data_IF_928902912832
#
_entry.id   IF_928902912832
#
_cell.length_a   1.000
_cell.length_b   1.000
_cell.length_c   1.000
_cell.angle_alpha   90.00
_cell.angle_beta   90.00
_cell.angle_gamma   90.00
#
_symmetry.space_group_name_H-M   'P 1'
#
loop_
_entity.id
_entity.type
_entity.pdbx_description
1 polymer ?
#
# COMPACT_ATOMS: atom_id res chain seq x y z
N UNK A 1 -21.83 -35.46 20.49
CA UNK A 1 -20.79 -35.06 20.12
C UNK A 1 -21.12 -33.76 18.91
N UNK A 2 -20.87 -33.76 17.56
CA UNK A 2 -21.41 -33.24 16.97
C UNK A 2 -22.45 -32.19 17.00
N UNK A 3 -23.55 -32.98 17.54
CA UNK A 3 -24.70 -31.49 17.85
C UNK A 3 -24.41 -30.66 18.65
N UNK A 4 -23.67 -31.58 19.96
CA UNK A 4 -23.52 -30.40 21.26
C UNK A 4 -22.85 -29.44 20.63
N UNK A 5 -21.86 -29.39 19.87
CA UNK A 5 -20.90 -28.32 18.81
C UNK A 5 -21.61 -27.72 18.53
N UNK A 6 -22.52 -28.34 16.98
CA UNK A 6 -23.56 -27.41 16.52
C UNK A 6 -24.23 -26.68 16.99
N UNK A 7 -25.00 -26.89 18.31
CA UNK A 7 -25.30 -26.13 18.77
C UNK A 7 -24.78 -24.92 19.48
N UNK A 8 -23.51 -25.13 20.18
CA UNK A 8 -22.58 -24.33 20.52
C UNK A 8 -22.95 -23.10 19.32
N UNK A 9 -22.38 -23.45 18.29
CA UNK A 9 -22.55 -22.43 17.34
C UNK A 9 -23.80 -21.87 17.05
N UNK A 10 -24.66 -22.43 16.64
CA UNK A 10 -25.56 -21.97 16.49
C UNK A 10 -26.36 -20.78 17.58
N UNK A 11 -25.90 -20.86 18.76
CA UNK A 11 -26.25 -20.58 20.24
C UNK A 11 -25.63 -18.98 19.96
N UNK A 12 -24.41 -19.38 19.19
CA UNK A 12 -23.42 -17.90 18.70
C UNK A 12 -23.10 -17.68 20.45
N UNK A 13 -22.35 -18.44 21.25
CA UNK A 13 -21.98 -18.85 22.53
C UNK A 13 -20.75 -17.88 22.81
N UNK A 14 -20.53 -16.45 23.23
CA UNK A 14 -19.62 -15.94 23.38
C UNK A 14 -18.34 -16.79 24.52
N UNK A 15 -17.63 -16.37 23.66
CA UNK A 15 -16.34 -17.25 24.70
C UNK A 15 -15.13 -15.86 24.72
N UNK A 16 -15.34 -15.15 25.66
CA UNK A 16 -14.40 -14.10 26.23
C UNK A 16 -13.41 -14.04 25.43
N UNK A 17 -12.16 -14.86 25.52
CA UNK A 17 -11.32 -14.85 24.86
C UNK A 17 -11.48 -14.28 23.20
N UNK A 18 -12.22 -15.31 22.63
CA UNK A 18 -12.57 -15.11 21.53
C UNK A 18 -13.24 -14.12 21.15
N UNK A 19 -13.82 -13.15 21.59
CA UNK A 19 -14.65 -12.48 21.65
C UNK A 19 -13.93 -10.63 21.35
N UNK A 20 -12.58 -11.02 22.17
CA UNK A 20 -11.51 -10.11 22.05
C UNK A 20 -10.44 -10.06 21.27
N UNK A 21 -9.95 -11.11 20.53
CA UNK A 21 -9.59 -11.14 19.45
C UNK A 21 -9.67 -10.26 18.27
N UNK A 22 -8.66 -9.93 18.04
CA UNK A 22 -8.87 -8.80 16.99
C UNK A 22 -8.70 -9.30 15.71
N UNK A 23 -9.46 -8.75 15.04
CA UNK A 23 -10.10 -8.72 13.62
C UNK A 23 -8.87 -9.28 12.99
N UNK A 24 -9.16 -10.33 11.68
CA UNK A 24 -8.00 -10.69 10.90
C UNK A 24 -7.45 -9.50 9.76
N UNK A 25 -6.62 -9.09 9.99
CA UNK A 25 -5.38 -7.69 9.04
C UNK A 25 -5.67 -8.38 7.71
N UNK A 26 -6.76 -7.23 7.22
CA UNK A 26 -6.76 -7.40 5.37
C UNK A 26 -5.69 -7.49 4.87
N UNK A 27 -4.70 -6.93 5.31
CA UNK A 27 -2.98 -6.79 4.53
C UNK A 27 -2.35 -7.45 5.12
N UNK A 28 -1.29 -8.23 4.58
CA UNK A 28 -0.44 -8.67 5.41
C UNK A 28 0.40 -7.59 6.35
N UNK A 29 1.03 -6.87 5.80
CA UNK A 29 2.31 -6.19 6.18
C UNK A 29 1.59 -4.67 6.42
N UNK A 30 0.69 -4.43 5.84
CA UNK A 30 -0.22 -3.13 6.31
C UNK A 30 -1.38 -3.02 7.44
N UNK A 31 -1.25 -2.22 8.33
CA UNK A 31 -2.20 -2.46 9.40
C UNK A 31 -3.19 -1.35 9.09
N UNK A 32 -4.51 -2.18 9.49
CA UNK A 32 -5.80 -0.97 9.71
C UNK A 32 -5.66 0.52 9.87
N UNK A 33 -4.75 0.78 11.06
CA UNK A 33 -4.41 2.46 10.81
C UNK A 33 -4.05 2.98 9.42
N UNK A 34 -3.08 2.44 8.73
CA UNK A 34 -2.75 2.88 7.59
C UNK A 34 -3.73 3.04 6.68
N UNK A 35 -4.14 1.67 6.37
CA UNK A 35 -5.55 1.60 5.62
C UNK A 35 -6.37 2.82 5.43
N UNK A 36 -6.56 3.00 6.91
CA UNK A 36 -7.62 4.07 7.36
C UNK A 36 -7.07 5.67 6.87
N UNK A 37 -5.89 5.66 7.32
CA UNK A 37 -4.96 7.10 7.00
C UNK A 37 -5.26 7.31 5.68
N UNK A 38 -4.28 6.32 5.07
CA UNK A 38 -3.82 6.78 3.76
C UNK A 38 -4.90 6.52 2.57
N UNK A 39 -5.99 5.73 2.55
CA UNK A 39 -6.87 5.50 1.79
C UNK A 39 -6.79 4.91 0.14
N UNK A 40 -5.85 4.63 -0.37
CA UNK A 40 -5.50 4.00 -1.32
C UNK A 40 -6.24 3.07 -1.96
N UNK A 41 -6.34 2.90 -2.84
CA UNK A 41 -7.65 2.17 -4.02
C UNK A 41 -7.00 0.49 -3.20
N UNK A 42 -8.00 0.25 -3.52
CA UNK A 42 -7.86 -1.86 -3.27
C UNK A 42 -6.98 -2.52 -3.68
N UNK A 43 -6.85 -2.14 -5.50
CA UNK A 43 -5.79 -2.88 -5.63
C UNK A 43 -4.58 -2.13 -5.97
N UNK A 44 -4.16 -1.03 -5.19
CA UNK A 44 -2.92 -0.41 -5.32
C UNK A 44 -2.27 -1.13 -3.91
N UNK A 45 -3.25 -1.00 -2.43
CA UNK A 45 -3.12 -2.03 -1.27
C UNK A 45 -2.61 -3.49 -1.92
N UNK A 46 -3.15 -4.14 -2.65
CA UNK A 46 -2.63 -5.58 -2.86
C UNK A 46 -1.20 -5.61 -3.23
N UNK A 47 -1.28 -4.52 -4.42
CA UNK A 47 -0.15 -4.25 -4.86
C UNK A 47 0.98 -3.88 -4.34
N UNK A 48 0.65 -3.02 -3.32
CA UNK A 48 1.85 -2.83 -2.48
C UNK A 48 2.31 -3.71 -1.62
N UNK A 49 1.23 -4.81 -0.84
CA UNK A 49 1.56 -5.79 0.06
C UNK A 49 2.46 -7.06 -0.87
N UNK A 50 1.83 -7.19 -1.51
CA UNK A 50 3.26 -8.00 -2.58
C UNK A 50 4.36 -7.64 -2.68
N UNK A 51 4.41 -6.13 -3.07
CA UNK A 51 5.80 -6.04 -2.93
C UNK A 51 6.54 -5.74 -1.58
N UNK A 52 5.96 -5.25 -0.78
CA UNK A 52 6.74 -5.66 0.86
C UNK A 52 6.76 -6.88 0.84
N UNK A 53 6.02 -7.87 0.62
CA UNK A 53 6.54 -9.30 0.83
C UNK A 53 7.47 -10.05 0.07
N UNK A 54 7.32 -9.44 -0.93
CA UNK A 54 8.71 -9.47 -1.54
C UNK A 54 9.93 -9.30 -1.42
N UNK A 55 9.74 -8.03 -1.15
CA UNK A 55 11.17 -6.84 -0.67
C UNK A 55 11.99 -7.43 0.65
N UNK A 56 11.09 -8.27 1.44
CA UNK A 56 11.34 -8.03 2.74
C UNK A 56 11.99 -7.51 3.46
N UNK A 57 11.57 -5.79 3.16
CA UNK A 57 11.89 -4.66 4.19
C UNK A 57 10.52 -4.12 4.22
N UNK A 58 10.48 -2.77 5.43
CA UNK A 58 9.35 -2.45 5.72
C UNK A 58 9.36 -1.11 4.68
N UNK A 59 8.03 -0.72 4.36
CA UNK A 59 7.47 -0.01 3.54
C UNK A 59 6.65 1.06 4.44
N UNK A 60 7.66 2.63 3.93
CA UNK A 60 7.17 3.79 5.07
C UNK A 60 6.23 4.55 4.18
N UNK A 61 4.82 4.20 4.32
CA UNK A 61 3.95 5.37 3.23
C UNK A 61 4.23 6.63 4.04
N UNK A 62 4.65 7.78 3.13
CA UNK A 62 4.68 8.81 3.45
C UNK A 62 3.45 10.09 2.85
N UNK A 63 2.87 9.73 2.08
CA UNK A 63 1.32 10.14 0.98
C UNK A 63 0.73 9.13 0.54
N UNK A 64 -0.32 9.40 0.86
CA UNK A 64 -1.53 8.54 -0.31
C UNK A 64 -2.79 9.38 -0.97
N UNK A 65 -3.98 9.01 -0.69
CA UNK A 65 -5.10 9.82 -0.78
C UNK A 65 -4.59 11.08 -1.05
N UNK A 66 -4.94 12.13 -1.65
CA UNK A 66 -4.88 13.95 -1.15
C UNK A 66 -6.43 14.12 -1.90
N UNK A 67 -6.74 15.04 -1.15
CA UNK A 67 -8.03 15.98 -1.12
C UNK A 67 -7.58 16.87 -2.39
N UNK A 68 -7.92 17.64 -2.51
CA UNK A 68 -7.42 18.61 -4.07
C UNK A 68 -6.64 19.80 -2.92
N UNK A 69 -7.06 20.11 -2.10
CA UNK A 69 -6.24 21.15 -1.17
C UNK A 69 -5.20 20.66 -0.49
N UNK A 70 -5.34 19.36 -0.24
CA UNK A 70 -3.54 18.80 0.08
C UNK A 70 -2.68 18.59 -0.92
N UNK A 71 -3.15 18.58 -1.82
CA UNK A 71 -2.82 18.24 -3.19
C UNK A 71 -1.97 19.40 -3.88
N UNK A 72 -2.50 20.77 -3.53
CA UNK A 72 -2.23 22.11 -4.00
C UNK A 72 -0.83 22.33 -2.67
N UNK A 73 -0.85 21.91 -1.36
CA UNK A 73 -0.05 21.95 -0.09
C UNK A 73 1.30 21.22 -0.91
N UNK A 74 1.03 19.88 -1.18
CA UNK A 74 1.89 19.09 -1.46
C UNK A 74 2.81 19.78 -2.56
N UNK A 75 2.02 20.91 -3.33
CA UNK A 75 3.07 21.48 -4.74
C UNK A 75 2.65 20.66 -5.77
N UNK A 76 1.03 19.22 -5.62
CA UNK A 76 1.16 18.18 -6.73
C UNK A 76 0.56 18.99 -7.77
N UNK A 77 1.00 18.02 -8.91
CA UNK A 77 0.32 18.48 -10.35
C UNK A 77 -1.19 18.18 -10.42
N UNK A 78 -1.85 19.33 -10.55
CA UNK A 78 -3.45 19.59 -10.93
C UNK A 78 -3.98 18.23 -11.09
N UNK A 79 -3.83 17.26 -11.78
CA UNK A 79 -4.41 15.97 -11.93
C UNK A 79 -3.51 14.54 -11.42
N UNK A 80 -3.02 14.59 -10.37
CA UNK A 80 -1.58 13.56 -9.73
C UNK A 80 -2.84 12.74 -9.26
N UNK A 81 -2.87 11.44 -9.63
CA UNK A 81 -3.21 10.36 -9.20
C UNK A 81 -3.45 10.44 -7.51
N UNK A 82 -2.47 10.50 -6.88
CA UNK A 82 -3.11 10.88 -5.46
C UNK A 82 -4.14 11.55 -5.14
N UNK A 83 -4.73 12.18 -6.09
CA UNK A 83 -6.16 12.89 -6.20
C UNK A 83 -7.53 11.65 -6.18
N UNK A 84 -7.14 10.53 -6.65
CA UNK A 84 -7.82 9.01 -6.57
C UNK A 84 -7.77 8.09 -6.17
N UNK A 85 -6.86 8.04 -5.09
CA UNK A 85 -6.41 7.14 -4.48
C UNK A 85 -5.16 6.11 -5.04
N UNK A 86 -4.76 6.33 -6.26
CA UNK A 86 -4.29 5.62 -7.38
C UNK A 86 -2.83 5.84 -7.32
N UNK A 87 -1.95 6.85 -6.18
CA UNK A 87 -0.79 6.64 -5.98
C UNK A 87 -0.40 6.66 -4.70
N UNK A 88 1.39 6.22 -4.34
CA UNK A 88 1.46 6.09 -3.10
C UNK A 88 3.37 6.70 -3.18
N UNK A 89 3.36 7.27 -2.01
CA UNK A 89 5.24 7.74 -1.71
C UNK A 89 5.28 6.93 -0.57
N UNK A 90 6.59 6.55 -1.00
CA UNK A 90 7.08 5.43 0.19
C UNK A 90 8.43 6.10 0.60
N UNK A 91 8.76 6.13 1.81
CA UNK A 91 10.00 6.67 2.33
C UNK A 91 11.44 5.87 1.95
N UNK A 92 12.68 6.78 1.44
CA UNK A 92 13.38 5.96 1.17
C UNK A 92 14.37 6.36 2.25
N UNK A 93 14.88 5.46 3.28
CA UNK A 93 15.62 5.93 4.38
C UNK A 93 17.25 5.40 4.00
N UNK A 94 17.32 4.60 3.62
CA UNK A 94 19.08 4.18 3.57
C UNK A 94 19.13 3.08 2.32
N UNK A 95 20.31 2.71 1.48
CA UNK A 95 20.53 2.59 0.76
C UNK A 95 20.39 0.97 0.77
N UNK A 96 20.67 0.59 1.53
CA UNK A 96 19.95 -1.39 1.95
C UNK A 96 18.56 -1.67 1.98
N UNK A 97 18.23 -0.77 2.59
CA UNK A 97 16.46 -0.94 2.39
C UNK A 97 15.33 -0.79 0.85
N UNK A 98 16.93 0.48 0.34
CA UNK A 98 16.17 1.02 -0.38
C UNK A 98 16.49 -0.25 -1.65
N UNK A 99 17.25 -0.99 -1.97
CA UNK A 99 18.02 -1.64 -2.21
C UNK A 99 16.92 -2.95 -2.19
N UNK A 100 16.35 -3.43 -1.41
CA UNK A 100 15.43 -4.56 -0.90
C UNK A 100 13.75 -4.07 -1.63
N UNK A 101 13.58 -2.92 -1.78
CA UNK A 101 12.47 -2.12 -2.16
C UNK A 101 12.27 -2.35 -3.50
N UNK A 102 13.10 -1.97 -4.25
CA UNK A 102 13.89 -2.04 -5.25
C UNK A 102 13.46 -3.09 -6.01
N UNK A 103 14.01 -4.08 -5.42
CA UNK A 103 13.92 -5.89 -5.71
C UNK A 103 12.73 -6.25 -5.55
N UNK A 104 11.86 -5.68 -4.69
CA UNK A 104 10.16 -6.64 -4.48
C UNK A 104 9.03 -5.62 -5.51
N UNK A 105 9.55 -4.41 -5.52
CA UNK A 105 8.91 -3.81 -6.29
C UNK A 105 9.18 -4.02 -8.20
N UNK A 106 10.28 -4.09 -8.38
CA UNK A 106 10.59 -4.86 -9.70
C UNK A 106 10.12 -5.93 -10.10
N UNK A 107 10.01 -7.32 -9.15
CA UNK A 107 9.54 -8.24 -9.17
C UNK A 107 7.75 -8.65 -9.08
N UNK A 108 6.88 -7.86 -8.51
CA UNK A 108 5.57 -7.43 -8.83
C UNK A 108 5.18 -6.64 -9.83
N UNK A 109 6.14 -5.61 -10.14
CA UNK A 109 5.89 -4.90 -11.43
C UNK A 109 5.59 -5.72 -12.67
N UNK A 110 6.25 -7.32 -12.85
CA UNK A 110 6.15 -7.56 -13.92
C UNK A 110 4.77 -8.34 -13.83
N UNK A 111 3.70 -8.66 -12.95
CA UNK A 111 2.45 -9.32 -12.57
C UNK A 111 1.91 -7.88 -12.66
N UNK A 112 1.67 -6.67 -12.13
CA UNK A 112 0.83 -5.94 -12.07
C UNK A 112 2.13 -4.46 -12.99
N UNK A 113 1.86 -4.22 -13.43
CA UNK A 113 2.16 -2.97 -13.95
C UNK A 113 2.30 -1.64 -13.25
N UNK A 114 3.08 -1.04 -12.93
CA UNK A 114 2.78 0.52 -12.32
C UNK A 114 4.15 1.69 -12.84
N UNK A 115 3.23 2.76 -12.78
CA UNK A 115 4.59 3.57 -13.27
C UNK A 115 5.30 3.89 -11.63
N UNK A 116 6.60 3.87 -12.15
CA UNK A 116 7.56 4.24 -10.77
C UNK A 116 8.61 5.24 -10.94
N UNK A 117 8.37 6.14 -10.11
CA UNK A 117 9.61 7.23 -10.06
C UNK A 117 10.12 7.08 -8.44
N UNK A 118 11.66 7.21 -9.16
CA UNK A 118 12.87 7.57 -8.06
C UNK A 118 13.39 8.68 -7.60
N UNK A 119 13.03 9.34 -6.67
CA UNK A 119 13.00 10.75 -6.48
C UNK A 119 14.03 10.68 -5.45
N UNK A 120 14.91 11.51 -5.10
CA UNK A 120 15.93 11.51 -3.98
C UNK A 120 15.98 11.08 -2.84
N UNK A 121 14.89 11.05 -2.12
CA UNK A 121 14.19 10.77 -0.82
C UNK A 121 12.62 9.59 -0.81
N UNK A 122 11.83 9.82 -1.61
CA UNK A 122 11.11 8.88 -1.88
C UNK A 122 11.00 8.31 -3.16
N UNK A 123 9.98 7.35 -3.13
CA UNK A 123 9.51 6.16 -4.34
C UNK A 123 8.15 6.34 -4.16
N UNK A 124 7.99 7.13 -5.89
CA UNK A 124 6.48 7.34 -6.11
C UNK A 124 5.67 5.79 -6.95
N UNK A 125 5.25 5.40 -6.80
CA UNK A 125 4.21 4.18 -7.64
C UNK A 125 2.72 4.95 -7.60
N UNK A 126 2.43 4.88 -9.36
CA UNK A 126 1.08 4.88 -9.42
C UNK A 126 0.33 3.71 -10.46
N UNK A 127 -0.73 3.53 -10.21
CA UNK A 127 -1.70 2.65 -11.38
C UNK A 127 -2.45 3.09 -11.85
N UNK A 128 -2.70 4.69 -12.48
CA UNK A 128 -3.35 5.32 -13.22
C UNK A 128 -2.86 5.77 -14.78
N UNK A 129 -3.48 4.64 -15.39
CA UNK A 129 -2.87 4.72 -16.98
C UNK A 129 -3.30 6.12 -17.73
N UNK A 130 -4.28 6.69 -16.85
CA UNK A 130 -4.68 8.04 -17.59
C UNK A 130 -3.66 9.10 -17.33
N UNK A 131 -2.62 9.00 -16.32
CA UNK A 131 -1.43 9.81 -15.94
C UNK A 131 -0.06 9.46 -16.37
N UNK A 132 0.21 8.24 -16.12
CA UNK A 132 1.32 7.79 -16.98
C UNK A 132 1.36 6.57 -17.46
N UNK A 133 2.33 5.74 -18.18
CA UNK A 133 2.08 4.89 -18.84
C UNK A 133 3.17 3.82 -17.99
N UNK A 134 2.29 2.51 -17.21
CA UNK A 134 2.47 2.08 -16.30
C UNK A 134 3.52 0.80 -16.85
N UNK A 135 4.74 1.11 -17.48
CA UNK A 135 5.89 0.25 -17.43
C UNK A 135 6.63 1.00 -17.91
N UNK A 136 6.90 2.66 -16.83
CA UNK A 136 7.77 3.25 -17.37
C UNK A 136 8.38 3.26 -16.17
N UNK A 137 9.72 3.65 -15.74
CA UNK A 137 10.52 3.70 -14.92
C UNK A 137 11.17 5.29 -15.15
N UNK A 138 11.15 5.91 -14.11
CA UNK A 138 11.62 7.70 -14.39
C UNK A 138 12.99 7.88 -12.89
N UNK A 139 13.63 8.35 -13.49
CA UNK A 139 14.61 8.63 -12.15
C UNK A 139 14.63 10.29 -11.99
N UNK A 140 14.27 11.08 -11.30
CA UNK A 140 14.49 12.64 -10.65
C UNK A 140 16.16 12.61 -10.76
N UNK A 141 16.33 13.99 -11.47
CA UNK A 141 17.78 14.16 -11.42
C UNK A 141 18.28 15.67 -10.64
N UNK A 142 19.17 15.43 -9.67
CA UNK A 142 19.33 16.30 -8.82
C UNK A 142 19.68 17.75 -9.32
N UNK A 143 19.23 18.49 -9.10
CA UNK A 143 19.71 20.26 -9.67
C UNK A 143 20.76 20.67 -9.41
#
# INVERSE_FOLDING_TARGET
RKRTRTLAYAMKIQVKGKADAPAPKQYKHFSEAEVTKFKLDPKLWTILDEMREEAGTAFVITSGFRTPAQNTQAVGKPNSAHLRGLAVDLAIKDNFTFTNMLEGICIVRKKYPCFLEIAQKHLHIDIDPSIHALDQTVVEEDD
#
